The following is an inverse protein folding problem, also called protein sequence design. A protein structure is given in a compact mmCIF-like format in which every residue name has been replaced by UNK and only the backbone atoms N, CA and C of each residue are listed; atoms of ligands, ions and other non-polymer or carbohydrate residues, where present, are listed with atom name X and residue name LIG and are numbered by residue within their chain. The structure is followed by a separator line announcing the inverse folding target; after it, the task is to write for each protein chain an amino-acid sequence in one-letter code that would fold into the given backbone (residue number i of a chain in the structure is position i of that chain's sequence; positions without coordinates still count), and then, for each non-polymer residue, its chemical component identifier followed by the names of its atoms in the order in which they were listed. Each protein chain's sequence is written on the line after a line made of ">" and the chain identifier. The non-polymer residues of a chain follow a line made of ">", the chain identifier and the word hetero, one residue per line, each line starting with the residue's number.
data_IF_550496397052
#
_entry.id   IF_550496397052
#
_cell.length_a   1.000
_cell.length_b   1.000
_cell.length_c   1.000
_cell.angle_alpha   90.00
_cell.angle_beta   90.00
_cell.angle_gamma   90.00
#
_symmetry.space_group_name_H-M   'P 1'
#
loop_
_entity.id
_entity.type
_entity.pdbx_description
1 polymer ?
#
# COMPACT_ATOMS: atom_id res chain seq x y z
N UNK A 1 20.74 -2.42 9.06
CA UNK A 1 21.02 -2.86 7.39
C UNK A 1 20.57 -4.47 7.20
N UNK A 2 19.83 -4.79 6.27
CA UNK A 2 19.35 -6.49 5.71
C UNK A 2 20.46 -7.15 5.02
N UNK A 3 21.10 -6.18 4.45
CA UNK A 3 22.23 -6.86 3.69
C UNK A 3 22.07 -7.23 1.95
N UNK A 4 20.63 -6.69 1.92
CA UNK A 4 19.90 -6.42 0.29
C UNK A 4 19.88 -5.55 -0.17
N UNK A 5 21.35 -5.03 -1.40
CA UNK A 5 21.80 -3.88 -2.10
C UNK A 5 20.16 -3.45 -2.91
N UNK A 6 20.20 -2.40 -2.87
CA UNK A 6 18.97 -1.40 -3.53
C UNK A 6 18.87 -1.75 -5.08
N UNK A 7 18.22 -1.97 -5.58
CA UNK A 7 17.78 -2.13 -7.24
C UNK A 7 16.16 -1.75 -7.47
N UNK A 8 16.25 -1.90 -8.79
CA UNK A 8 15.10 -1.56 -9.31
C UNK A 8 14.13 -2.89 -8.91
N UNK A 9 12.82 -2.70 -8.50
CA UNK A 9 12.17 -3.34 -7.69
C UNK A 9 11.46 -4.59 -8.41
N UNK A 10 12.33 -5.16 -9.28
CA UNK A 10 12.16 -6.39 -10.78
C UNK A 10 13.32 -7.46 -9.55
N UNK A 11 14.21 -6.81 -9.20
CA UNK A 11 15.47 -7.52 -9.14
C UNK A 11 15.17 -7.34 -7.36
N UNK A 12 14.60 -6.60 -6.61
CA UNK A 12 15.00 -5.90 -5.10
C UNK A 12 14.18 -7.34 -4.38
N UNK A 13 12.93 -7.37 -4.83
CA UNK A 13 11.46 -8.33 -4.71
C UNK A 13 12.11 -9.48 -4.22
N UNK A 14 12.49 -10.19 -5.40
CA UNK A 14 13.01 -11.69 -5.05
C UNK A 14 13.95 -11.69 -3.66
N UNK A 15 14.79 -11.06 -3.92
CA UNK A 15 15.99 -10.83 -2.68
C UNK A 15 15.48 -10.95 -1.21
N UNK A 16 14.36 -9.76 -1.55
CA UNK A 16 13.61 -9.26 -0.19
C UNK A 16 12.87 -10.49 0.35
N UNK A 17 12.44 -11.46 -0.43
CA UNK A 17 11.57 -12.84 -0.17
C UNK A 17 12.07 -13.78 0.36
N UNK A 18 13.83 -13.53 0.07
CA UNK A 18 14.60 -14.73 0.93
C UNK A 18 15.24 -14.36 2.98
N UNK A 19 14.86 -13.42 2.71
CA UNK A 19 15.12 -12.81 4.10
C UNK A 19 14.16 -13.85 5.32
N UNK A 20 15.05 -14.18 6.25
CA UNK A 20 14.11 -14.44 7.59
C UNK A 20 13.10 -13.71 8.34
N UNK A 21 11.81 -14.19 8.48
CA UNK A 21 10.77 -13.32 9.62
C UNK A 21 11.28 -13.29 11.08
N UNK A 22 11.49 -12.22 11.77
CA UNK A 22 11.37 -12.05 12.96
C UNK A 22 9.99 -12.11 13.82
N UNK A 23 8.77 -12.29 12.99
CA UNK A 23 7.60 -12.68 13.74
C UNK A 23 7.07 -11.59 13.59
N UNK A 24 5.44 -11.67 13.13
CA UNK A 24 4.34 -10.55 12.41
C UNK A 24 4.86 -9.52 13.76
N UNK A 25 3.85 -9.75 15.33
CA UNK A 25 4.42 -9.04 16.65
C UNK A 25 5.31 -8.23 16.73
N UNK A 26 6.54 -9.03 16.50
CA UNK A 26 7.68 -8.44 16.89
C UNK A 26 8.48 -7.34 16.02
N UNK A 27 8.09 -7.68 14.71
CA UNK A 27 8.02 -7.06 13.91
C UNK A 27 7.27 -5.06 13.42
N UNK A 28 5.93 -5.43 14.34
CA UNK A 28 4.99 -4.54 14.20
C UNK A 28 5.37 -3.69 15.08
N UNK A 29 5.42 -4.18 16.50
CA UNK A 29 6.02 -3.33 17.65
C UNK A 29 7.00 -2.43 17.28
N UNK A 30 8.55 -3.22 16.66
CA UNK A 30 9.40 -2.39 16.22
C UNK A 30 9.30 -1.34 15.45
N UNK A 31 8.52 -2.02 14.79
CA UNK A 31 8.24 -0.36 13.66
C UNK A 31 7.55 0.65 13.72
N UNK A 32 6.87 -0.22 14.97
CA UNK A 32 5.31 1.01 15.35
C UNK A 32 5.98 1.90 16.44
N UNK A 33 7.46 1.14 17.49
CA UNK A 33 7.68 2.06 18.27
C UNK A 33 8.04 3.42 17.46
N UNK A 34 8.97 3.19 16.38
CA UNK A 34 10.04 3.87 15.73
C UNK A 34 9.31 5.26 14.92
N UNK A 35 7.88 4.34 14.32
CA UNK A 35 6.83 5.54 13.96
C UNK A 35 6.29 6.37 14.84
N UNK A 36 5.86 6.19 15.93
CA UNK A 36 5.70 6.65 17.33
C UNK A 36 6.17 7.92 17.73
N UNK A 37 7.73 7.77 17.86
CA UNK A 37 8.86 8.29 17.86
C UNK A 37 8.86 9.77 16.87
N UNK A 38 8.98 9.24 15.39
CA UNK A 38 8.53 10.41 14.62
C UNK A 38 7.10 11.23 14.68
N UNK A 39 6.21 10.91 15.62
CA UNK A 39 5.05 11.47 15.61
C UNK A 39 3.96 10.78 14.82
N UNK A 40 4.05 9.20 13.55
CA UNK A 40 3.09 8.89 13.46
C UNK A 40 1.95 8.15 14.34
N UNK A 41 0.85 8.76 14.40
CA UNK A 41 -0.08 7.87 15.52
C UNK A 41 -1.05 6.70 14.61
N UNK A 42 -1.19 6.59 13.09
CA UNK A 42 -2.32 6.15 12.31
C UNK A 42 -1.32 5.71 11.19
N UNK A 43 -1.40 4.86 11.11
CA UNK A 43 -0.78 4.01 9.56
C UNK A 43 -1.81 2.94 8.70
N UNK A 44 -1.14 2.41 7.48
CA UNK A 44 -1.88 1.68 6.70
C UNK A 44 -0.65 0.80 6.92
N UNK A 45 -1.20 -0.09 7.35
CA UNK A 45 -0.54 -1.75 7.55
C UNK A 45 -0.83 -2.50 6.33
N UNK A 46 -0.02 -2.86 5.00
CA UNK A 46 -0.55 -3.80 4.34
C UNK A 46 0.11 -5.10 4.50
N UNK A 47 -0.17 -6.43 5.12
CA UNK A 47 1.12 -7.66 5.26
C UNK A 47 0.62 -8.12 4.14
N UNK A 48 1.91 -8.15 3.68
CA UNK A 48 2.44 -8.83 2.53
C UNK A 48 2.76 -10.57 2.66
N UNK A 49 3.00 -11.01 3.76
CA UNK A 49 3.14 -12.51 4.01
C UNK A 49 2.31 -13.60 4.34
N UNK A 50 1.66 -13.14 3.42
CA UNK A 50 0.46 -14.81 3.05
C UNK A 50 1.00 -16.01 3.45
N UNK A 51 0.80 -16.86 4.17
CA UNK A 51 0.68 -18.24 4.71
C UNK A 51 -0.08 -18.78 3.15
N UNK A 52 0.60 -19.99 2.79
CA UNK A 52 0.01 -20.62 1.87
C UNK A 52 -1.10 -21.21 2.38
N UNK A 53 -1.15 -21.00 3.71
CA UNK A 53 -2.05 -22.15 4.39
C UNK A 53 -3.28 -21.08 5.21
N UNK A 54 -4.46 -20.52 4.81
CA UNK A 54 -5.20 -19.68 5.01
C UNK A 54 -5.53 -20.00 6.56
N UNK A 55 -5.25 -20.96 7.41
CA UNK A 55 -5.45 -21.04 8.73
C UNK A 55 -4.78 -20.09 9.47
N UNK A 56 -3.40 -20.08 8.95
CA UNK A 56 -2.22 -18.84 9.49
C UNK A 56 -2.88 -17.89 9.47
N UNK A 57 -3.77 -17.10 8.99
CA UNK A 57 -4.06 -15.40 8.68
C UNK A 57 -4.58 -15.01 9.78
N UNK A 58 -5.40 -15.62 10.28
CA UNK A 58 -6.26 -15.15 11.82
C UNK A 58 -4.53 -15.33 12.93
N UNK A 59 -3.76 -15.80 12.78
CA UNK A 59 -3.10 -15.47 13.25
C UNK A 59 -1.90 -14.86 13.55
N UNK A 60 -1.90 -14.34 12.27
CA UNK A 60 -1.08 -13.45 11.64
C UNK A 60 -1.46 -12.14 12.01
N UNK A 61 -2.76 -11.75 11.77
CA UNK A 61 -3.40 -10.89 11.79
C UNK A 61 -4.20 -10.53 13.33
N UNK A 62 -3.88 -11.37 14.24
CA UNK A 62 -4.21 -10.95 15.56
C UNK A 62 -2.89 -10.85 16.09
N UNK A 63 -1.68 -11.37 15.74
CA UNK A 63 0.18 -10.81 15.78
C UNK A 63 0.36 -9.05 15.90
N UNK A 64 -0.42 -9.12 14.75
CA UNK A 64 -0.16 -7.26 13.64
C UNK A 64 -1.47 -6.39 14.69
N UNK A 65 -2.10 -6.84 14.44
CA UNK A 65 -3.44 -5.81 15.15
C UNK A 65 -3.32 -5.73 17.02
N UNK A 66 -2.64 -6.75 17.45
CA UNK A 66 -2.23 -7.02 18.88
C UNK A 66 -1.38 -5.91 19.25
N UNK A 67 -0.13 -6.09 18.14
CA UNK A 67 1.25 -5.14 18.45
C UNK A 67 0.15 -3.90 18.55
N UNK A 68 -0.30 -3.40 17.24
CA UNK A 68 -0.56 -1.76 17.72
C UNK A 68 -1.99 -1.83 18.86
N UNK A 69 -2.94 -2.32 19.04
CA UNK A 69 -3.21 -2.30 20.64
C UNK A 69 -2.68 -2.12 21.44
N UNK A 70 -1.63 -3.08 21.69
CA UNK A 70 -0.88 -3.20 22.63
C UNK A 70 0.25 -1.44 23.11
N UNK A 71 0.55 -1.12 21.86
CA UNK A 71 0.97 0.44 21.53
C UNK A 71 0.24 1.75 21.57
N UNK A 72 -1.10 1.34 21.47
CA UNK A 72 -2.23 2.31 21.46
C UNK A 72 -2.11 3.05 20.15
N UNK A 73 -1.63 2.62 18.60
CA UNK A 73 -1.84 2.93 17.71
C UNK A 73 -3.00 2.89 16.75
N UNK A 74 -3.15 3.57 16.07
CA UNK A 74 -4.63 3.30 15.03
C UNK A 74 -3.68 2.51 13.76
N UNK A 75 -4.50 1.81 13.48
CA UNK A 75 -3.97 1.03 12.30
C UNK A 75 -5.01 1.08 10.84
N UNK A 76 -5.16 1.55 9.94
CA UNK A 76 -5.98 0.30 8.88
C UNK A 76 -5.07 -0.77 8.38
N UNK A 77 -5.57 -1.98 8.04
CA UNK A 77 -5.06 -3.26 8.48
C UNK A 77 -5.48 -4.09 7.16
N UNK A 78 -4.69 -4.57 6.12
CA UNK A 78 -5.17 -5.64 4.86
C UNK A 78 -3.91 -6.28 4.59
N UNK A 79 -4.21 -7.70 3.95
CA UNK A 79 -3.66 -8.55 3.90
C UNK A 79 -3.81 -7.98 2.29
N UNK A 80 -2.24 -8.30 1.34
CA UNK A 80 -2.01 -8.09 -0.08
C UNK A 80 -2.74 -9.32 -0.72
N UNK A 81 -3.29 -9.06 -1.58
CA UNK A 81 -3.97 -10.13 -2.63
C UNK A 81 -3.56 -10.31 -3.44
N UNK A 82 -3.04 -11.84 -4.33
CA UNK A 82 -2.18 -12.05 -5.38
C UNK A 82 -3.16 -13.22 -5.91
N UNK A 83 -3.61 -13.33 -7.48
CA UNK A 83 -3.94 -14.80 -7.80
C UNK A 83 -3.05 -15.07 -8.65
N UNK A 84 -2.80 -14.28 -9.35
CA UNK A 84 -1.82 -14.86 -10.54
C UNK A 84 -0.51 -14.14 -11.05
N UNK A 85 0.69 -14.62 -11.44
CA UNK A 85 1.68 -14.26 -11.82
C UNK A 85 2.61 -14.01 -10.69
N UNK A 86 2.99 -14.78 -10.34
CA UNK A 86 3.81 -15.28 -8.68
C UNK A 86 5.06 -14.86 -9.39
N UNK A 87 5.78 -15.59 -10.45
CA UNK A 87 7.28 -15.20 -10.91
C UNK A 87 7.44 -13.72 -11.27
N UNK A 88 6.77 -13.20 -12.22
CA UNK A 88 7.30 -11.74 -12.98
C UNK A 88 5.57 -11.54 -13.62
N UNK A 89 5.74 -10.38 -14.64
CA UNK A 89 4.95 -10.01 -15.09
C UNK A 89 3.72 -11.07 -15.89
N UNK A 90 4.26 -11.95 -16.74
CA UNK A 90 4.53 -12.80 -17.68
C UNK A 90 3.22 -13.74 -16.86
N UNK A 91 2.44 -14.59 -17.49
CA UNK A 91 1.62 -15.98 -17.05
C UNK A 91 3.38 -16.85 -16.05
N UNK A 92 2.74 -17.61 -15.57
CA UNK A 92 3.59 -18.66 -14.60
C UNK A 92 3.80 -19.68 -15.54
N UNK A 93 2.80 -20.19 -16.47
CA UNK A 93 3.07 -21.17 -16.70
C UNK A 93 4.03 -21.35 -18.11
N UNK A 94 3.90 -19.61 -19.17
CA UNK A 94 4.95 -19.58 -20.04
C UNK A 94 6.41 -19.18 -19.18
N UNK A 95 6.42 -18.40 -17.89
CA UNK A 95 8.18 -18.36 -17.46
C UNK A 95 8.12 -19.81 -17.19
N UNK A 96 7.62 -20.97 -16.65
CA UNK A 96 8.24 -21.81 -16.31
C UNK A 96 8.33 -22.81 -17.52
N UNK A 97 7.91 -22.41 -18.85
CA UNK A 97 8.11 -23.11 -20.16
C UNK A 97 9.36 -22.80 -20.72
N UNK A 98 10.22 -22.03 -20.02
CA UNK A 98 11.35 -21.06 -20.74
C UNK A 98 12.66 -21.99 -19.72
N UNK A 99 12.40 -22.21 -18.47
CA UNK A 99 13.51 -22.90 -17.32
C UNK A 99 13.79 -23.99 -17.74
N UNK A 100 15.12 -24.48 -17.39
CA UNK A 100 15.51 -25.80 -17.30
C UNK A 100 14.62 -26.78 -16.48
N UNK A 101 14.84 -27.84 -17.12
CA UNK A 101 13.71 -28.65 -15.86
C UNK A 101 13.69 -29.41 -14.64
N UNK A 102 14.91 -29.07 -14.32
CA UNK A 102 15.35 -29.44 -12.80
C UNK A 102 14.73 -28.09 -11.82
N UNK A 103 14.30 -26.86 -12.60
CA UNK A 103 14.35 -25.45 -12.03
C UNK A 103 12.72 -25.64 -12.00
N UNK A 104 12.12 -25.82 -13.03
CA UNK A 104 10.62 -25.62 -13.07
C UNK A 104 10.09 -26.68 -12.96
N UNK A 105 10.63 -28.17 -12.16
CA UNK A 105 10.34 -29.24 -11.55
C UNK A 105 9.79 -28.95 -10.37
N UNK A 106 10.98 -28.41 -9.37
CA UNK A 106 11.07 -27.26 -8.52
C UNK A 106 9.74 -26.09 -8.28
N UNK A 107 9.88 -25.51 -8.94
CA UNK A 107 9.12 -24.41 -9.20
C UNK A 107 7.40 -24.75 -9.18
N UNK A 108 7.31 -25.43 -9.54
CA UNK A 108 5.82 -26.09 -10.12
C UNK A 108 5.05 -25.63 -9.01
N UNK A 109 5.53 -26.74 -8.19
CA UNK A 109 4.26 -27.57 -6.65
C UNK A 109 4.50 -26.46 -5.73
N UNK A 110 5.69 -25.16 -5.87
CA UNK A 110 5.40 -23.75 -4.83
C UNK A 110 4.62 -22.90 -5.63
N UNK A 111 4.70 -22.47 -6.88
CA UNK A 111 3.88 -22.06 -7.30
C UNK A 111 1.86 -21.91 -7.07
N UNK A 112 1.74 -23.58 -7.26
CA UNK A 112 0.48 -23.73 -7.02
C UNK A 112 0.32 -23.67 -5.84
N UNK A 113 1.08 -23.95 -4.30
CA UNK A 113 0.91 -23.61 -2.74
C UNK A 113 0.78 -21.98 -3.12
N UNK A 114 1.23 -21.07 -3.34
CA UNK A 114 1.67 -19.44 -3.27
C UNK A 114 -0.08 -18.79 -4.14
N UNK A 115 -0.72 -19.46 -4.46
CA UNK A 115 -2.30 -19.05 -5.36
C UNK A 115 -2.81 -18.93 -3.91
N UNK A 116 -3.80 -17.66 -3.88
CA UNK A 116 -4.35 -17.61 -3.06
C UNK A 116 -6.07 -17.37 -3.05
N UNK A 117 -6.41 -18.52 -2.59
CA UNK A 117 -7.47 -18.79 -3.27
C UNK A 117 -8.53 -17.90 -2.49
N UNK A 118 -9.47 -16.60 -3.38
CA UNK A 118 -9.96 -15.59 -3.18
C UNK A 118 -11.19 -15.95 -2.31
N UNK A 119 -11.77 -16.69 -2.66
CA UNK A 119 -13.11 -17.31 -1.22
C UNK A 119 -12.36 -17.17 0.11
N UNK A 120 -11.57 -17.70 0.90
CA UNK A 120 -11.14 -17.73 1.46
C UNK A 120 -10.55 -16.78 2.01
N UNK A 121 -9.98 -15.34 0.86
CA UNK A 121 -8.88 -14.00 0.96
C UNK A 121 -10.92 -12.93 1.84
N UNK A 122 -11.50 -13.29 1.00
CA UNK A 122 -12.74 -12.73 1.39
C UNK A 122 -14.12 -13.34 2.60
N UNK A 123 -13.55 -14.76 3.09
CA UNK A 123 -14.35 -15.06 4.37
C UNK A 123 -13.45 -14.41 5.28
N UNK A 124 -11.87 -14.37 4.91
CA UNK A 124 -10.60 -13.87 5.96
C UNK A 124 -10.92 -12.29 6.45
N UNK A 125 -11.11 -11.60 5.54
CA UNK A 125 -11.15 -10.37 5.58
C UNK A 125 -12.82 -10.00 6.48
N UNK A 126 -13.34 -10.78 6.02
CA UNK A 126 -14.96 -10.42 6.92
C UNK A 126 -15.18 -10.79 8.54
N UNK A 127 -14.04 -12.08 8.86
CA UNK A 127 -14.15 -12.85 9.98
C UNK A 127 -12.95 -11.59 10.30
N UNK A 128 -12.12 -11.29 10.45
CA UNK A 128 -11.32 -10.60 10.91
C UNK A 128 -11.80 -9.19 10.95
N UNK A 129 -12.88 -8.35 10.45
CA UNK A 129 -13.16 -7.63 10.53
C UNK A 129 -14.20 -7.20 11.87
N UNK A 130 -15.01 -8.56 11.56
CA UNK A 130 -15.93 -8.75 13.07
C UNK A 130 -15.30 -8.96 14.69
N UNK A 131 -13.98 -9.50 13.85
CA UNK A 131 -13.37 -9.48 15.48
C UNK A 131 -12.81 -8.48 16.08
N UNK A 132 -11.93 -8.09 15.36
CA UNK A 132 -10.96 -6.67 15.35
C UNK A 132 -11.74 -5.51 15.80
N UNK A 133 -13.01 -5.17 14.84
CA UNK A 133 -14.15 -3.79 15.62
C UNK A 133 -14.33 -4.09 16.38
N UNK A 134 -14.79 -4.76 17.21
CA UNK A 134 -15.78 -5.23 18.35
C UNK A 134 -14.49 -5.22 19.60
N UNK A 135 -13.48 -5.30 19.14
CA UNK A 135 -12.58 -5.99 20.48
C UNK A 135 -11.38 -4.27 20.53
N UNK A 136 -10.58 -3.44 19.25
CA UNK A 136 -10.35 -2.71 19.28
C UNK A 136 -11.53 -1.30 19.12
N UNK A 137 -12.37 -1.20 19.21
CA UNK A 137 -13.14 -0.02 18.77
C UNK A 137 -12.97 0.88 18.11
N UNK A 138 -12.74 2.15 18.04
CA UNK A 138 -11.91 3.05 16.79
C UNK A 138 -10.76 2.83 16.48
N UNK A 139 -9.69 2.15 17.03
CA UNK A 139 -8.27 2.08 16.33
C UNK A 139 -8.51 0.93 15.18
N UNK A 140 -8.73 0.21 14.77
CA UNK A 140 -8.99 -0.49 13.70
C UNK A 140 -9.98 -0.14 12.51
N UNK A 141 -9.27 -0.37 11.12
CA UNK A 141 -10.16 -0.30 9.98
C UNK A 141 -9.46 -1.38 9.30
N UNK A 142 -10.44 -2.26 8.81
CA UNK A 142 -9.83 -3.26 7.62
C UNK A 142 -10.81 -2.49 5.98
N UNK A 143 -9.37 -3.14 5.58
CA UNK A 143 -9.51 -2.64 4.46
C UNK A 143 -8.72 -3.60 3.15
N UNK A 144 -9.11 -3.40 1.96
CA UNK A 144 -8.90 -4.90 1.25
C UNK A 144 -7.45 -4.43 0.06
N UNK A 145 -6.75 -4.96 0.24
CA UNK A 145 -5.20 -4.31 -0.71
C UNK A 145 -5.36 -5.47 -2.00
N UNK A 146 -5.48 -5.26 -3.71
CA UNK A 146 -5.28 -5.77 -4.26
C UNK A 146 -4.05 -5.49 -4.43
N UNK A 147 -2.98 -6.32 -4.72
CA UNK A 147 -1.64 -6.38 -4.99
C UNK A 147 -1.16 -5.26 -6.17
N UNK A 148 -1.46 -5.43 -7.41
CA UNK A 148 -1.05 -5.46 -8.46
C UNK A 148 -1.90 -5.10 -9.51
N UNK A 149 -2.21 -4.61 -10.45
CA UNK A 149 -2.55 -5.18 -11.85
C UNK A 149 -2.59 -6.21 -12.78
N UNK A 150 -0.85 -6.71 -12.41
CA UNK A 150 -0.80 -7.83 -13.29
C UNK A 150 -0.40 -8.74 -11.94
N UNK A 151 -1.01 -8.92 -10.84
CA UNK A 151 -1.40 -9.76 -9.85
C UNK A 151 -2.12 -10.45 -9.90
N UNK A 152 -3.25 -9.81 -10.22
CA UNK A 152 -4.54 -9.68 -10.46
C UNK A 152 -5.92 -10.43 -11.82
N UNK A 153 -6.81 -11.56 -11.73
CA UNK A 153 -7.31 -11.35 -12.55
C UNK A 153 -8.25 -10.23 -12.93
N UNK A 154 -9.05 -10.09 -13.83
CA UNK A 154 -10.37 -8.69 -14.32
C UNK A 154 -11.39 -9.22 -13.01
N UNK A 155 -11.90 -10.88 -13.10
CA UNK A 155 -12.66 -10.84 -12.26
C UNK A 155 -12.37 -10.95 -10.94
N UNK A 156 -10.88 -11.21 -10.25
CA UNK A 156 -10.60 -10.81 -8.64
C UNK A 156 -10.56 -9.27 -8.42
N UNK A 157 -10.40 -8.58 -9.55
CA UNK A 157 -10.34 -7.04 -8.89
C UNK A 157 -12.45 -6.55 -8.69
N UNK A 158 -12.58 -6.94 -9.93
CA UNK A 158 -14.15 -6.47 -9.65
C UNK A 158 -14.90 -7.13 -8.22
N UNK A 159 -14.56 -8.12 -8.26
CA UNK A 159 -14.84 -8.83 -6.95
C UNK A 159 -14.40 -8.30 -5.47
N UNK A 160 -12.79 -7.72 -5.72
CA UNK A 160 -12.19 -6.80 -4.23
C UNK A 160 -13.23 -5.63 -4.37
N UNK A 161 -13.78 -4.82 -4.99
CA UNK A 161 -13.67 -3.72 -5.49
C UNK A 161 -15.45 -3.87 -5.30
N UNK A 162 -16.51 -4.74 -5.57
CA UNK A 162 -17.55 -4.36 -5.04
C UNK A 162 -18.14 -5.11 -3.52
N UNK A 163 -16.70 -5.90 -2.71
CA UNK A 163 -16.84 -6.05 -1.49
C UNK A 163 -16.51 -5.05 -0.92
N UNK A 164 -15.64 -3.86 -1.35
CA UNK A 164 -15.16 -2.90 -0.50
C UNK A 164 -16.32 -1.90 -0.75
N UNK A 165 -16.92 -1.83 -1.44
CA UNK A 165 -17.50 -1.06 -1.66
C UNK A 165 -19.35 -1.58 -0.64
N UNK A 166 -19.89 -2.85 -0.94
CA UNK A 166 -20.66 -3.67 -0.39
C UNK A 166 -20.62 -3.41 1.58
N UNK A 167 -19.18 -3.49 1.67
CA UNK A 167 -18.32 -3.24 3.32
C UNK A 167 -18.37 -2.25 4.11
N UNK A 168 -18.12 -1.23 3.10
CA UNK A 168 -17.59 0.30 3.26
C UNK A 168 -16.23 0.46 3.72
N UNK A 169 -15.68 -0.65 3.04
CA UNK A 169 -14.04 -0.52 3.32
C UNK A 169 -13.26 0.44 2.19
N UNK A 170 -12.17 0.83 2.56
CA UNK A 170 -11.04 1.16 1.58
C UNK A 170 -10.29 0.15 0.90
N UNK A 171 -10.13 0.81 -0.21
CA UNK A 171 -8.87 -0.38 -0.89
C UNK A 171 -7.38 0.47 -0.86
N UNK A 172 -6.30 -0.88 -0.73
CA UNK A 172 -4.97 0.06 -1.58
C UNK A 172 -4.52 -1.12 -2.45
N UNK A 173 -4.02 0.01 -3.45
CA UNK A 173 -3.34 -1.00 -4.58
C UNK A 173 -2.55 -0.58 -5.30
N UNK A 174 -0.99 -0.80 -5.13
CA UNK A 174 0.24 -0.67 -5.83
C UNK A 174 -0.20 -0.46 -7.27
N UNK A 175 -0.12 0.91 -8.58
CA UNK A 175 -0.08 0.69 -9.38
C UNK A 175 0.94 1.59 -9.57
N UNK A 176 1.28 0.92 -10.93
CA UNK A 176 2.49 2.15 -12.10
C UNK A 176 3.46 2.66 -11.63
N UNK A 177 3.91 1.82 -10.53
CA UNK A 177 5.40 2.08 -9.32
C UNK A 177 6.10 1.87 -10.93
N UNK A 178 6.46 1.17 -11.50
CA UNK A 178 7.89 1.39 -11.99
C UNK A 178 7.23 1.24 -13.91
N UNK A 179 8.06 1.84 -14.64
CA UNK A 179 7.62 2.03 -16.22
C UNK A 179 7.52 0.96 -16.50
N UNK A 180 7.58 -0.48 -16.41
CA UNK A 180 7.87 -1.75 -16.31
C UNK A 180 5.92 -2.44 -16.26
N UNK A 181 5.41 -1.39 -15.28
CA UNK A 181 4.46 -1.95 -15.51
C UNK A 181 3.10 -0.79 -15.81
N UNK A 182 3.81 -0.21 -16.37
CA UNK A 182 2.93 1.44 -17.32
C UNK A 182 3.30 0.32 -18.58
N UNK A 183 4.18 -0.16 -19.21
CA UNK A 183 4.45 -0.90 -20.39
C UNK A 183 3.81 -2.50 -20.37
N UNK A 184 3.73 -2.75 -19.30
CA UNK A 184 2.58 -4.17 -19.09
C UNK A 184 1.49 -3.93 -19.30
N UNK A 185 0.69 -2.96 -18.80
CA UNK A 185 -0.60 -2.24 -18.91
C UNK A 185 -0.91 -2.65 -20.48
N UNK A 186 0.21 -1.41 -21.01
CA UNK A 186 -0.06 -0.86 -22.77
C UNK A 186 -0.02 -2.00 -23.51
N UNK A 187 0.87 -3.49 -22.93
CA UNK A 187 0.97 -4.24 -23.93
C UNK A 187 0.15 -5.30 -23.92
N UNK A 188 -0.59 -5.49 -22.33
CA UNK A 188 -1.71 -6.34 -22.11
C UNK A 188 -2.86 -5.88 -22.36
N UNK A 189 -3.55 -4.86 -21.98
CA UNK A 189 -4.76 -4.40 -22.51
C UNK A 189 -5.03 -3.33 -23.43
N UNK A 190 -4.00 -2.90 -24.52
CA UNK A 190 -3.66 -1.66 -25.06
C UNK A 190 -4.11 -0.01 -24.84
N UNK A 191 -4.02 -0.25 -23.36
CA UNK A 191 -4.45 0.96 -22.73
C UNK A 191 -3.77 0.89 -21.46
N UNK A 192 -3.70 2.12 -21.14
CA UNK A 192 -3.33 2.32 -19.44
C UNK A 192 -3.67 1.69 -18.34
N UNK A 193 -2.95 1.50 -17.30
CA UNK A 193 -3.12 0.72 -15.99
C UNK A 193 -4.71 1.36 -15.10
N UNK A 194 -4.96 2.52 -15.45
CA UNK A 194 -5.73 3.57 -14.60
C UNK A 194 -6.81 3.37 -15.56
N UNK A 195 -6.72 3.25 -17.13
CA UNK A 195 -7.68 3.52 -18.19
C UNK A 195 -8.21 1.88 -18.33
N UNK A 196 -7.73 0.69 -17.93
CA UNK A 196 -8.51 -0.53 -17.71
C UNK A 196 -9.38 -1.19 -16.13
N UNK A 197 -8.54 0.00 -15.60
CA UNK A 197 -9.36 0.00 -14.32
C UNK A 197 -10.44 1.29 -14.22
N UNK A 198 -10.55 1.59 -14.95
CA UNK A 198 -12.13 2.21 -14.97
C UNK A 198 -12.79 1.90 -15.72
N UNK A 199 -12.23 0.80 -16.89
CA UNK A 199 -13.10 0.49 -17.91
C UNK A 199 -13.77 -1.15 -16.95
N UNK A 200 -13.41 -1.32 -16.45
CA UNK A 200 -13.87 -2.63 -15.39
C UNK A 200 -14.56 -2.07 -14.35
N UNK A 201 -14.66 -0.95 -13.85
CA UNK A 201 -15.29 0.04 -12.84
C UNK A 201 -14.91 -0.04 -11.35
N UNK A 202 -13.47 -0.16 -11.31
CA UNK A 202 -12.59 -0.30 -10.63
C UNK A 202 -11.86 0.81 -9.98
N UNK A 203 -12.64 2.26 -9.99
CA UNK A 203 -11.66 3.10 -9.18
C UNK A 203 -13.13 3.73 -8.69
N UNK A 204 -12.76 4.63 -7.87
CA UNK A 204 -13.62 4.99 -6.87
C UNK A 204 -13.42 5.85 -6.01
N UNK A 205 -13.51 6.73 -4.60
CA UNK A 205 -12.83 7.24 -3.95
C UNK A 205 -12.82 6.43 -2.45
N UNK A 206 -13.14 5.09 -2.75
CA UNK A 206 -12.67 3.95 -1.83
C UNK A 206 -11.00 3.53 -2.34
N UNK A 207 -10.40 3.61 -3.59
CA UNK A 207 -9.31 3.53 -3.80
C UNK A 207 -8.29 4.18 -3.75
N UNK A 208 -7.26 3.99 -3.00
CA UNK A 208 -6.00 5.23 -2.90
C UNK A 208 -4.56 4.01 -3.67
N UNK A 209 -4.10 4.56 -4.95
CA UNK A 209 -3.02 4.22 -5.63
C UNK A 209 -1.90 4.57 -4.69
N UNK A 210 -0.96 3.30 -4.40
CA UNK A 210 0.35 3.39 -4.15
C UNK A 210 0.99 3.59 -5.02
N UNK A 211 2.19 4.26 -5.16
CA UNK A 211 3.17 5.34 -5.61
C UNK A 211 2.36 6.24 -6.95
N UNK A 212 1.88 5.60 -7.63
CA UNK A 212 0.96 6.19 -8.86
C UNK A 212 2.61 7.16 -10.00
N UNK A 213 3.54 6.00 -9.71
CA UNK A 213 4.72 7.34 -10.16
C UNK A 213 4.39 7.91 -11.36
N UNK A 214 4.42 6.84 -12.30
CA UNK A 214 4.51 6.53 -13.99
C UNK A 214 2.87 6.69 -14.23
N UNK A 215 1.86 7.39 -14.06
CA UNK A 215 1.10 8.43 -14.50
C UNK A 215 1.35 9.15 -15.50
N UNK A 216 0.21 9.05 -16.45
CA UNK A 216 0.01 10.25 -17.60
C UNK A 216 -1.24 10.75 -17.11
N UNK A 217 -0.81 12.50 -17.67
CA UNK A 217 -1.94 13.24 -17.99
C UNK A 217 -3.36 12.65 -18.02
N UNK A 218 -4.16 12.24 -19.05
CA UNK A 218 -5.18 11.25 -18.87
C UNK A 218 -5.42 10.35 -17.63
N UNK A 219 -4.38 9.46 -17.23
CA UNK A 219 -4.57 8.66 -15.76
C UNK A 219 -4.62 9.75 -14.98
N UNK A 220 -4.31 10.65 -14.79
CA UNK A 220 -4.44 11.83 -13.34
C UNK A 220 -6.18 12.50 -13.76
N UNK A 221 -6.89 12.65 -15.19
CA UNK A 221 -7.82 13.29 -15.24
C UNK A 221 -8.51 12.01 -14.58
N UNK A 222 -8.46 10.89 -14.68
CA UNK A 222 -9.57 10.34 -14.71
C UNK A 222 -9.71 10.05 -12.73
N UNK A 223 -8.43 9.33 -12.20
CA UNK A 223 -8.15 9.35 -10.74
C UNK A 223 -8.83 11.04 -10.43
N UNK A 224 -8.75 11.90 -11.22
CA UNK A 224 -9.41 13.39 -10.43
C UNK A 224 -10.63 13.17 -10.12
N UNK A 225 -11.58 12.32 -11.69
CA UNK A 225 -13.11 12.26 -11.64
C UNK A 225 -13.67 11.45 -10.93
N UNK A 226 -12.89 10.11 -10.87
CA UNK A 226 -13.40 9.25 -9.92
C UNK A 226 -13.09 9.61 -8.44
N UNK A 227 -12.53 10.18 -7.76
CA UNK A 227 -11.83 11.36 -6.67
C UNK A 227 -11.46 9.87 -5.77
N UNK A 228 -10.55 9.28 -6.21
CA UNK A 228 -9.56 8.31 -5.60
C UNK A 228 -8.34 9.38 -5.52
N UNK A 229 -7.48 8.46 -4.45
CA UNK A 229 -6.55 8.95 -4.00
C UNK A 229 -4.92 8.57 -4.19
N UNK A 230 -3.98 9.21 -3.80
CA UNK A 230 -2.43 8.55 -3.58
C UNK A 230 -2.00 8.36 -3.10
N UNK A 231 -1.19 7.43 -2.51
CA UNK A 231 -0.50 7.26 -1.70
C UNK A 231 1.35 7.59 -2.24
N UNK A 232 1.84 8.45 -1.99
CA UNK A 232 3.27 8.82 -2.31
C UNK A 232 4.24 8.55 -1.30
N UNK A 233 5.69 7.77 -2.16
CA UNK A 233 6.23 6.97 -1.33
C UNK A 233 8.07 7.30 -1.71
N UNK A 234 7.86 8.81 -1.68
CA UNK A 234 9.23 9.44 -1.84
C UNK A 234 10.67 8.66 -2.04
N UNK A 235 11.08 8.23 -0.88
CA UNK A 235 12.19 7.58 -0.23
C UNK A 235 12.35 5.83 -1.19
N UNK A 236 11.18 5.64 -1.11
CA UNK A 236 11.35 4.00 -1.95
C UNK A 236 11.06 4.64 -3.40
N UNK A 237 10.69 5.44 -3.86
CA UNK A 237 10.99 5.58 -5.67
C UNK A 237 12.22 6.04 -5.56
N UNK A 238 12.99 6.63 -4.66
CA UNK A 238 14.53 7.31 -4.69
C UNK A 238 15.57 5.98 -4.82
N UNK A 239 14.89 5.06 -3.93
CA UNK A 239 16.18 4.05 -3.96
C UNK A 239 15.95 2.64 -4.48
N UNK A 240 14.68 2.71 -5.27
CA UNK A 240 14.29 1.32 -5.78
C UNK A 240 14.50 2.06 -7.55
N UNK A 241 14.79 3.27 -7.84
CA UNK A 241 15.04 4.25 -8.56
C UNK A 241 13.56 3.89 -9.51
N UNK A 242 12.34 3.10 -8.81
CA UNK A 242 11.10 3.63 -9.04
C UNK A 242 10.41 4.56 -10.15
N UNK A 243 11.06 5.92 -9.83
CA UNK A 243 10.42 6.91 -10.67
C UNK A 243 9.92 7.64 -9.38
N UNK A 244 9.25 8.84 -9.25
CA UNK A 244 8.89 9.96 -8.62
C UNK A 244 7.55 10.71 -9.25
N UNK A 245 6.42 10.15 -8.22
CA UNK A 245 5.09 10.81 -8.47
C UNK A 245 4.75 12.17 -9.00
N UNK A 246 4.28 12.82 -9.91
CA UNK A 246 3.78 13.89 -10.44
C UNK A 246 3.39 14.53 -9.49
N UNK A 247 3.60 14.82 -8.28
CA UNK A 247 2.68 15.56 -7.17
C UNK A 247 2.35 16.79 -7.46
N UNK A 248 2.93 17.93 -8.23
CA UNK A 248 2.27 18.86 -8.61
C UNK A 248 1.04 19.04 -9.49
N UNK A 249 1.56 18.01 -10.49
CA UNK A 249 -0.16 17.52 -11.37
C UNK A 249 -0.93 16.90 -10.83
N UNK A 250 -1.40 15.99 -9.62
CA UNK A 250 -2.46 15.56 -8.37
C UNK A 250 -2.42 16.57 -7.85
N UNK A 251 -1.72 17.64 -7.64
CA UNK A 251 -2.53 18.98 -6.81
C UNK A 251 -3.18 19.82 -7.17
N UNK A 252 -2.75 20.22 -8.60
CA UNK A 252 -3.38 21.03 -10.04
C UNK A 252 -5.05 20.35 -10.03
N UNK A 253 -5.23 19.12 -9.71
CA UNK A 253 -6.18 18.30 -10.09
C UNK A 253 -7.17 18.46 -9.34
N UNK A 254 -7.01 18.52 -7.94
CA UNK A 254 -7.15 18.40 -6.67
C UNK A 254 -7.38 16.79 -6.24
N UNK A 255 -6.55 16.44 -6.38
CA UNK A 255 -6.31 14.62 -6.14
C UNK A 255 -6.24 14.75 -4.90
N UNK A 256 -6.04 14.08 -3.80
CA UNK A 256 -5.79 13.83 -2.57
C UNK A 256 -4.17 13.09 -2.41
N UNK A 257 -3.50 13.51 -2.32
CA UNK A 257 -2.14 13.00 -2.04
C UNK A 257 -1.50 12.53 -0.74
N UNK A 258 -1.57 11.61 0.24
CA UNK A 258 -1.35 10.86 1.33
C UNK A 258 0.39 10.68 1.11
N UNK A 259 1.33 10.68 2.12
CA UNK A 259 2.57 10.06 2.24
C UNK A 259 2.63 8.61 2.99
N UNK A 260 3.71 8.07 2.64
CA UNK A 260 3.96 6.63 2.89
C UNK A 260 5.29 6.20 2.96
N UNK A 261 5.62 5.64 4.04
CA UNK A 261 6.82 4.89 3.95
C UNK A 261 7.55 4.10 3.34
N UNK A 262 6.52 3.22 2.57
CA UNK A 262 6.33 1.56 1.69
C UNK A 262 6.92 0.91 3.12
N UNK A 263 7.89 0.09 2.42
CA UNK A 263 8.52 -0.81 3.35
C UNK A 263 9.39 -0.29 4.41
N UNK A 264 9.24 -0.73 5.38
CA UNK A 264 10.56 -0.83 6.48
C UNK A 264 11.63 -0.60 6.12
N UNK A 265 12.09 -1.74 5.13
CA UNK A 265 13.61 -1.45 4.97
C UNK A 265 14.00 -1.03 3.82
N UNK A 266 13.15 0.02 3.37
CA UNK A 266 13.48 1.02 2.51
C UNK A 266 13.73 2.09 2.61
N UNK A 267 13.23 2.52 3.98
CA UNK A 267 13.62 3.67 4.81
C UNK A 267 14.27 3.53 5.67
N UNK A 268 15.54 4.11 6.58
CA UNK A 268 16.36 3.46 7.47
C UNK A 268 15.73 3.50 8.67
N UNK A 269 14.65 4.69 8.97
CA UNK A 269 14.12 5.00 10.09
C UNK A 269 12.59 5.18 10.41
N UNK A 270 12.21 5.14 9.43
CA UNK A 270 10.53 5.08 9.41
C UNK A 270 9.88 6.43 9.91
N UNK A 271 10.87 7.45 9.93
CA UNK A 271 10.65 8.60 9.87
C UNK A 271 9.47 9.76 9.04
N UNK A 272 8.58 9.80 9.39
CA UNK A 272 7.81 10.68 8.57
C UNK A 272 8.11 11.92 8.29
N UNK A 273 8.53 12.60 9.17
CA UNK A 273 9.45 13.78 9.37
C UNK A 273 10.40 14.31 8.44
N UNK A 274 11.25 12.67 7.83
CA UNK A 274 12.28 12.70 6.67
C UNK A 274 11.65 12.68 5.55
N UNK A 275 10.54 12.02 5.38
CA UNK A 275 9.09 11.66 3.94
C UNK A 275 9.55 13.07 3.49
N UNK A 276 8.86 14.07 4.75
CA UNK A 276 7.85 15.04 4.64
C UNK A 276 8.96 16.09 3.20
N UNK A 277 10.30 16.28 4.45
CA UNK A 277 11.08 17.14 3.85
C UNK A 277 11.66 16.44 2.72
N UNK A 278 11.91 15.20 2.27
CA UNK A 278 11.82 14.84 0.88
C UNK A 278 11.00 15.25 -0.16
N UNK A 279 9.34 15.07 0.42
CA UNK A 279 8.44 15.20 -0.59
C UNK A 279 8.78 16.65 -0.83
N UNK A 280 9.19 17.24 0.17
CA UNK A 280 9.23 18.94 -0.29
C UNK A 280 9.91 19.25 -1.57
N UNK A 281 11.04 18.46 -1.04
CA UNK A 281 12.60 19.26 -1.69
C UNK A 281 12.22 18.21 -3.40
N UNK A 282 11.90 17.48 -3.64
CA UNK A 282 11.55 16.62 -5.19
C UNK A 282 10.99 17.36 -6.03
N UNK A 283 9.69 17.90 -5.22
CA UNK A 283 8.77 18.38 -5.91
C UNK A 283 8.60 20.01 -6.00
N UNK A 284 9.73 20.70 -5.71
CA UNK A 284 10.14 22.02 -6.17
C UNK A 284 11.15 22.09 -7.45
N UNK A 285 9.62 22.83 -8.52
CA UNK A 285 10.07 23.09 -10.06
C UNK A 285 10.76 24.41 -9.70
N UNK A 286 11.96 24.34 -10.74
CA UNK A 286 12.43 26.07 -10.85
C UNK A 286 11.79 27.21 -11.79
N UNK A 287 12.18 28.06 -11.43
CA UNK A 287 10.73 29.49 -12.00
C UNK A 287 10.64 30.23 -10.90
N UNK A 288 10.38 31.52 -11.26
CA UNK A 288 9.61 32.27 -10.31
C UNK A 288 8.42 32.16 -9.60
N UNK A 289 7.64 31.50 -10.72
CA UNK A 289 6.00 31.13 -10.66
C UNK A 289 5.32 29.81 -10.86
N UNK A 290 6.60 29.00 -10.39
CA UNK A 290 6.32 27.67 -10.78
C UNK A 290 5.27 27.43 -9.40
N UNK A 291 4.69 25.94 -10.01
CA UNK A 291 3.77 25.50 -8.53
C UNK A 291 4.28 24.52 -7.55
N UNK A 292 4.50 24.70 -6.93
CA UNK A 292 5.10 23.73 -5.54
C UNK A 292 4.38 23.55 -4.47
N UNK A 293 4.53 22.47 -3.60
CA UNK A 293 4.11 22.21 -2.45
C UNK A 293 4.90 23.20 -1.49
N UNK A 294 3.90 23.92 -0.25
CA UNK A 294 4.60 24.28 0.50
C UNK A 294 4.29 23.57 2.36
N UNK A 295 4.83 23.98 2.70
CA UNK A 295 5.16 23.27 3.48
C UNK A 295 3.10 22.72 4.63
N UNK A 296 2.35 23.89 4.59
CA UNK A 296 1.06 23.39 4.96
C UNK A 296 0.44 22.32 4.01
N UNK A 297 0.95 22.08 2.12
CA UNK A 297 0.47 21.29 2.00
C UNK A 297 1.33 19.87 1.90
N UNK A 298 2.17 19.72 2.64
CA UNK A 298 3.15 18.95 2.64
C UNK A 298 2.55 18.48 3.92
N UNK A 299 2.27 18.70 5.02
CA UNK A 299 1.73 18.71 6.01
C UNK A 299 0.54 17.55 5.92
N UNK A 300 -0.38 18.68 5.48
CA UNK A 300 -1.43 17.99 4.64
C UNK A 300 -1.62 16.36 4.72
N UNK A 301 -0.63 16.47 3.73
CA UNK A 301 -0.08 15.04 2.81
C UNK A 301 0.01 14.01 3.74
N UNK A 302 0.91 14.27 5.08
CA UNK A 302 1.27 13.25 5.97
C UNK A 302 0.05 13.41 7.03
N UNK A 303 -0.78 14.07 7.54
CA UNK A 303 -2.01 14.39 8.16
C UNK A 303 -3.30 13.86 7.78
N UNK A 304 -4.03 14.88 6.98
CA UNK A 304 -5.30 14.88 6.69
C UNK A 304 -5.66 13.72 5.41
N UNK A 305 -4.64 13.90 4.30
CA UNK A 305 -4.76 12.75 3.44
C UNK A 305 -4.31 11.37 3.93
N UNK A 306 -3.52 11.13 4.92
CA UNK A 306 -3.21 10.09 4.84
C UNK A 306 -4.66 9.30 5.86
N UNK A 307 -4.97 10.61 7.04
CA UNK A 307 -6.33 9.81 7.86
C UNK A 307 -7.36 9.09 6.74
N UNK A 308 -7.93 10.34 5.64
CA UNK A 308 -8.49 9.52 4.52
C UNK A 308 -8.50 8.22 3.68
N UNK A 309 -7.01 7.85 3.74
CA UNK A 309 -6.79 6.75 3.08
C UNK A 309 -6.85 5.52 4.34
N UNK A 310 -6.76 6.02 4.90
CA UNK A 310 -6.86 5.11 6.35
C UNK A 310 -7.91 5.02 7.15
N UNK A 311 -9.25 5.18 6.13
CA UNK A 311 -10.26 5.39 7.01
C UNK A 311 -11.00 5.72 8.24
N UNK A 312 -10.02 6.66 8.66
CA UNK A 312 -10.10 7.80 10.00
C UNK A 312 -10.39 9.31 9.54
N UNK A 313 -11.12 9.78 7.91
CA UNK A 313 -10.74 10.76 7.33
C UNK A 313 -12.06 11.42 8.15
N UNK A 314 -11.58 12.64 8.83
CA UNK A 314 -13.11 13.74 9.57
C UNK A 314 -12.46 13.04 10.72
N UNK A 315 -11.76 12.44 11.11
CA UNK A 315 -12.10 11.70 12.80
C UNK A 315 -10.42 12.48 13.67
N UNK A 316 -9.40 12.27 12.54
CA UNK A 316 -7.74 13.20 13.19
C UNK A 316 -7.28 13.71 12.14
N UNK A 317 -6.21 13.96 12.36
CA UNK A 317 -5.26 14.95 11.05
C UNK A 317 -5.60 15.88 11.07
N UNK A 318 -5.84 16.98 11.72
CA UNK A 318 -6.52 18.42 12.77
C UNK A 318 -6.23 18.39 13.90
N UNK A 319 -5.95 19.59 14.39
CA UNK A 319 -5.66 19.56 15.54
C UNK A 319 -7.28 20.72 16.15
N UNK A 320 -8.43 19.88 16.02
CA UNK A 320 -9.46 21.00 16.24
C UNK A 320 -10.83 20.33 17.42
N UNK A 321 -11.56 21.03 18.00
CA UNK A 321 -12.55 20.77 18.75
C UNK A 321 -13.63 19.46 17.93
N UNK A 322 -13.37 18.14 18.63
CA UNK A 322 -14.05 16.80 18.27
C UNK A 322 -13.10 15.84 17.77
N UNK A 323 -12.35 16.34 17.55
CA UNK A 323 -11.29 14.97 16.79
C UNK A 323 -11.01 14.46 17.88
N UNK A 324 -10.56 12.83 17.37
CA UNK A 324 -9.85 11.68 17.84
C UNK A 324 -8.23 12.39 17.96
N UNK A 325 -7.88 13.06 19.35
CA UNK A 325 -6.32 12.88 19.92
C UNK A 325 -5.43 11.33 20.03
N UNK A 326 -4.50 11.64 19.63
CA UNK A 326 -3.69 10.14 20.72
C UNK A 326 -3.03 11.27 21.85
N UNK A 327 -2.52 11.80 21.99
CA UNK A 327 -1.92 12.82 23.48
C UNK A 327 -1.79 11.97 24.39
N UNK A 328 -2.95 11.43 25.02
CA UNK A 328 -3.46 11.24 26.36
C UNK A 328 -2.96 9.54 26.28
N UNK A 329 -2.45 9.12 25.30
CA UNK A 329 -1.76 7.47 24.95
C UNK A 329 0.18 7.66 25.27
N UNK A 330 0.65 8.71 24.60
CA UNK A 330 1.72 9.10 24.54
C UNK A 330 2.16 8.91 25.88
N UNK A 331 1.98 10.07 26.53
CA UNK A 331 1.51 10.17 28.04
C UNK A 331 2.18 9.06 29.15
N UNK A 332 1.42 7.86 28.77
CA UNK A 332 1.54 6.61 29.58
C UNK A 332 2.67 5.78 29.21
N UNK A 333 3.31 6.43 28.55
CA UNK A 333 5.13 5.45 27.90
C UNK A 333 5.90 6.22 28.35
N UNK A 334 5.73 7.11 29.10
CA UNK A 334 6.75 7.79 30.64
C UNK A 334 6.28 7.38 31.85
#
# INVERSE_FOLDING_TARGET
>A
MMGVPFAPLELWLPQFRMMRSVGARLDTLYSAIEMLESGTTTVHHIHSGLSPNPGDWHQAADDVLGAYRDIGMRVGFSFMMRDRNVLTYNDDSEVLATLPPPLRDWLKPRLASAQTPMADYMAFFRESKAKWSERAGSLVRHHLAPANLHWLTDDSLQLIFETARAEGANLHMHLVETERQAQFAHARYGRSAVAHLHALGCLGPELTIGHGNWLSHADLDLVAECGCSICHNPSSGLRLGSGIAPVNQMRQRGIPVALGIDQSNLQDDRDMLVEMKLAWALHRETGLFNTRPDAGHILQMATEHGARTVGFGGKVGRLEPGQQGARDRLARVQ
#
